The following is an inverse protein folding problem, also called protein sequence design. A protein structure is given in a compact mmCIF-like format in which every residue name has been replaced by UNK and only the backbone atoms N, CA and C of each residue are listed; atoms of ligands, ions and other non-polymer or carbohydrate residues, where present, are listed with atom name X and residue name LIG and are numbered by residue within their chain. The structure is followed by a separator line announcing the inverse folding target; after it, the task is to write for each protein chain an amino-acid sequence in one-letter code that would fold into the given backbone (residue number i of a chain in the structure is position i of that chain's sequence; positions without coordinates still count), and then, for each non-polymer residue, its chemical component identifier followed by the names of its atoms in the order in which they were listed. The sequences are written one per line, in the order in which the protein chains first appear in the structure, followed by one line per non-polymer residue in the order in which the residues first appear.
data_IF_435066883177
#
_entry.id   IF_435066883177
#
_cell.length_a   1.000
_cell.length_b   1.000
_cell.length_c   1.000
_cell.angle_alpha   90.00
_cell.angle_beta   90.00
_cell.angle_gamma   90.00
#
_symmetry.space_group_name_H-M   'P 1'
#
loop_
_entity.id
_entity.type
_entity.pdbx_description
1 polymer ?
#
# COMPACT_ATOMS: atom_id res chain seq x y z
N UNK A 1 27.85 -17.98 -3.57
CA UNK A 1 27.23 -17.48 -2.52
C UNK A 1 26.49 -15.84 -2.43
N UNK A 2 27.31 -14.95 -2.57
CA UNK A 2 27.00 -13.59 -2.52
C UNK A 2 26.15 -13.09 -3.32
N UNK A 3 26.25 -13.39 -4.49
CA UNK A 3 25.42 -13.22 -6.02
C UNK A 3 23.34 -13.58 -5.83
N UNK A 4 23.41 -14.67 -4.83
CA UNK A 4 22.25 -15.06 -4.48
C UNK A 4 21.50 -14.49 -3.37
N UNK A 5 22.31 -14.34 -2.67
CA UNK A 5 21.82 -13.88 -1.45
C UNK A 5 21.10 -12.61 -1.58
N UNK A 6 22.22 -11.36 -2.48
CA UNK A 6 21.54 -10.41 -3.09
C UNK A 6 20.79 -9.98 -3.85
N UNK A 7 20.26 -11.31 -4.62
CA UNK A 7 18.99 -11.10 -5.61
C UNK A 7 17.44 -11.58 -4.16
N UNK A 8 17.98 -12.45 -3.62
CA UNK A 8 17.22 -12.83 -2.71
C UNK A 8 16.56 -11.40 -2.01
N UNK A 9 17.12 -10.36 -1.63
CA UNK A 9 17.00 -9.05 -1.12
C UNK A 9 16.11 -8.32 -2.13
N UNK A 10 17.10 -8.08 -3.25
CA UNK A 10 16.07 -7.10 -4.67
C UNK A 10 14.74 -7.96 -4.45
N UNK A 11 14.34 -9.09 -4.38
CA UNK A 11 13.59 -9.83 -4.91
C UNK A 11 12.55 -9.31 -3.89
N UNK A 12 12.34 -9.13 -2.62
CA UNK A 12 11.98 -9.05 -1.30
C UNK A 12 11.18 -7.26 -1.40
N UNK A 13 12.39 -7.09 -1.85
CA UNK A 13 11.85 -5.08 -2.60
C UNK A 13 11.06 -4.92 -3.06
N UNK A 14 10.93 -5.83 -4.58
CA UNK A 14 10.33 -6.02 -5.57
C UNK A 14 8.58 -6.51 -5.03
N UNK A 15 8.60 -7.56 -4.45
CA UNK A 15 7.45 -7.63 -3.43
C UNK A 15 6.65 -6.75 -3.09
N UNK A 16 7.57 -6.23 -1.57
CA UNK A 16 7.06 -5.16 -0.93
C UNK A 16 6.09 -4.20 -1.77
N UNK A 17 7.05 -3.71 -2.37
CA UNK A 17 6.26 -2.43 -3.96
C UNK A 17 4.97 -2.93 -4.34
N UNK A 18 5.67 -4.28 -4.95
CA UNK A 18 4.17 -4.51 -5.35
C UNK A 18 2.92 -4.18 -4.54
N UNK A 19 3.01 -5.10 -3.43
CA UNK A 19 1.93 -5.36 -2.88
C UNK A 19 1.54 -4.02 -2.08
N UNK A 20 2.56 -2.97 -1.90
CA UNK A 20 2.19 -1.35 -1.58
C UNK A 20 1.13 -0.79 -2.14
N UNK A 21 1.58 -0.76 -3.69
CA UNK A 21 0.64 -0.43 -4.94
C UNK A 21 -0.89 -0.96 -5.33
N UNK A 22 -0.82 -2.56 -5.11
CA UNK A 22 -1.66 -3.06 -4.94
C UNK A 22 -2.72 -2.77 -3.90
N UNK A 23 -2.59 -2.47 -2.90
CA UNK A 23 -3.17 -2.06 -1.66
C UNK A 23 -3.16 -0.52 -1.87
N UNK A 24 -2.78 0.12 -2.02
CA UNK A 24 -3.07 1.62 -2.19
C UNK A 24 -3.65 1.67 -3.50
N UNK A 25 -3.96 1.15 -4.32
CA UNK A 25 -5.15 1.04 -5.49
C UNK A 25 -6.87 0.40 -4.95
N UNK A 26 -6.50 -0.36 -4.72
CA UNK A 26 -7.53 -0.75 -3.78
C UNK A 26 -8.28 0.36 -2.84
N UNK A 27 -7.23 0.99 -1.87
CA UNK A 27 -7.88 2.04 -0.96
C UNK A 27 -8.54 2.90 -1.51
N UNK A 28 -7.88 3.47 -2.61
CA UNK A 28 -8.46 4.78 -3.98
C UNK A 28 -9.79 4.16 -3.98
N UNK A 29 -10.02 3.11 -4.59
CA UNK A 29 -11.33 2.87 -5.12
C UNK A 29 -12.00 2.16 -3.91
N UNK A 30 -11.90 2.17 -2.54
CA UNK A 30 -13.11 2.32 -1.98
C UNK A 30 -13.21 3.44 -1.08
N UNK A 31 -12.55 4.77 -1.07
CA UNK A 31 -12.41 5.73 -1.14
C UNK A 31 -13.39 6.03 -2.23
N UNK A 32 -13.22 6.12 -3.26
CA UNK A 32 -13.71 6.73 -4.36
C UNK A 32 -15.31 6.32 -4.29
N UNK A 33 -15.90 4.85 -3.75
CA UNK A 33 -17.10 4.48 -3.51
C UNK A 33 -17.72 4.97 -2.27
N UNK A 34 -17.15 5.16 -1.05
CA UNK A 34 -17.36 5.42 0.34
C UNK A 34 -17.54 7.33 -0.37
N UNK A 35 -17.05 7.95 -0.48
CA UNK A 35 -17.28 9.18 -1.30
C UNK A 35 -18.65 9.15 -2.27
N UNK A 36 -18.54 8.35 -2.79
CA UNK A 36 -20.15 8.12 -3.93
C UNK A 36 -21.32 8.16 -2.62
N UNK A 37 -21.22 7.46 -2.31
CA UNK A 37 -22.10 6.58 -1.07
C UNK A 37 -22.92 7.77 -0.27
N UNK A 38 -21.46 8.69 0.23
CA UNK A 38 -21.95 9.68 1.39
C UNK A 38 -22.70 11.30 0.43
N UNK A 39 -22.31 11.18 -0.69
CA UNK A 39 -22.83 12.10 -1.69
C UNK A 39 -23.96 11.95 -2.27
N UNK A 40 -24.10 10.82 -2.84
CA UNK A 40 -25.01 10.42 -3.38
C UNK A 40 -26.37 9.91 -2.62
N UNK A 41 -27.62 10.02 -2.06
CA UNK A 41 -28.79 9.44 -1.96
C UNK A 41 -28.55 8.42 -3.20
N UNK A 42 -28.11 6.98 -2.92
CA UNK A 42 -28.46 6.43 -4.20
C UNK A 42 -29.60 5.32 -4.08
N UNK A 43 -30.07 5.58 -2.98
CA UNK A 43 -31.58 4.70 -2.31
C UNK A 43 -32.50 5.20 -2.92
N UNK A 44 -33.27 5.80 -3.35
CA UNK A 44 -35.29 6.35 -3.51
C UNK A 44 -35.85 5.90 -1.94
N UNK A 45 -35.97 6.33 -1.32
CA UNK A 45 -36.95 6.73 -0.11
C UNK A 45 -37.72 5.64 0.45
N UNK A 46 -37.82 6.01 1.86
CA UNK A 46 -38.02 5.12 2.65
C UNK A 46 -36.98 4.51 3.80
N UNK A 47 -37.41 4.74 4.89
CA UNK A 47 -36.46 4.52 6.57
C UNK A 47 -35.68 3.05 6.78
N UNK A 48 -36.30 2.05 6.01
CA UNK A 48 -35.39 0.67 5.97
C UNK A 48 -34.73 0.90 5.05
N UNK A 49 -34.32 1.26 3.51
CA UNK A 49 -33.38 1.34 2.90
C UNK A 49 -32.50 2.24 3.35
N UNK A 50 -33.00 3.53 4.08
CA UNK A 50 -31.85 4.74 4.44
C UNK A 50 -30.66 3.55 5.30
N UNK A 51 -31.45 3.20 6.29
CA UNK A 51 -30.34 2.36 7.50
C UNK A 51 -30.24 1.50 6.76
N UNK A 52 -30.33 0.81 6.09
CA UNK A 52 -29.74 -0.01 4.88
C UNK A 52 -28.48 0.43 4.42
N UNK A 53 -28.12 1.64 3.93
CA UNK A 53 -27.10 2.53 3.30
C UNK A 53 -26.18 2.68 4.23
N UNK A 54 -26.82 3.43 5.41
CA UNK A 54 -25.60 4.17 6.83
C UNK A 54 -25.15 2.87 7.09
N UNK A 55 -25.33 1.78 6.90
CA UNK A 55 -24.98 0.56 7.53
C UNK A 55 -23.85 -0.46 6.39
N UNK A 56 -24.20 -0.54 5.18
CA UNK A 56 -23.10 -0.39 4.42
C UNK A 56 -21.79 0.64 4.43
N UNK A 57 -22.53 1.92 4.15
CA UNK A 57 -21.56 3.23 4.14
C UNK A 57 -20.56 2.92 5.44
N UNK A 58 -20.82 2.70 6.82
CA UNK A 58 -20.34 2.58 7.88
C UNK A 58 -19.07 1.03 7.85
N UNK A 59 -19.59 -0.04 7.31
CA UNK A 59 -19.23 -1.07 6.67
C UNK A 59 -17.96 -0.55 6.16
N UNK A 60 -17.95 -0.23 5.42
CA UNK A 60 -17.28 0.07 4.10
C UNK A 60 -16.46 1.28 4.68
N UNK A 61 -16.30 2.43 5.67
CA UNK A 61 -15.68 2.96 6.34
C UNK A 61 -14.93 2.40 7.13
N UNK A 62 -15.39 1.33 8.01
CA UNK A 62 -14.45 0.53 8.81
C UNK A 62 -13.54 -0.50 7.52
N UNK A 63 -13.84 -0.74 6.79
CA UNK A 63 -12.75 -1.08 5.78
C UNK A 63 -11.66 -0.33 4.72
N UNK A 64 -11.98 0.71 4.92
CA UNK A 64 -10.88 1.84 4.34
C UNK A 64 -9.86 1.78 5.69
N UNK A 65 -10.50 2.08 6.71
CA UNK A 65 -9.58 2.69 7.48
C UNK A 65 -8.87 1.30 8.35
N UNK A 66 -8.93 -0.14 7.96
CA UNK A 66 -8.22 -0.90 8.34
C UNK A 66 -6.88 -1.02 6.68
N UNK A 67 -7.28 -0.51 5.69
CA UNK A 67 -6.71 -0.69 4.35
C UNK A 67 -5.72 0.51 4.93
N UNK A 68 -6.14 1.56 5.19
CA UNK A 68 -4.90 2.22 5.27
C UNK A 68 -3.72 2.09 6.38
N UNK A 69 -4.39 1.73 7.91
CA UNK A 69 -3.55 0.94 8.92
C UNK A 69 -2.70 -0.07 7.95
N UNK A 70 -3.21 -0.79 7.25
CA UNK A 70 -2.27 -1.95 6.19
C UNK A 70 -1.31 -0.99 5.51
N UNK A 71 -1.83 0.18 4.33
CA UNK A 71 -0.83 0.46 3.77
C UNK A 71 -0.02 1.18 4.47
N UNK A 72 0.12 2.16 5.36
CA UNK A 72 1.16 2.37 6.38
C UNK A 72 1.77 1.44 6.82
N UNK A 73 1.43 -0.02 6.93
CA UNK A 73 2.38 -0.64 7.79
C UNK A 73 3.62 -1.47 6.20
N UNK A 74 2.67 -1.56 5.18
CA UNK A 74 3.73 -1.63 4.09
C UNK A 74 4.42 -0.84 3.81
N UNK A 75 4.34 0.47 3.81
CA UNK A 75 5.13 1.58 3.47
C UNK A 75 6.34 1.19 4.31
N UNK A 76 6.38 1.34 5.56
CA UNK A 76 7.47 0.98 6.53
C UNK A 76 8.41 -0.22 6.48
N UNK A 77 7.35 -1.53 5.64
CA UNK A 77 8.11 -2.89 5.78
C UNK A 77 9.04 -2.82 3.80
N UNK A 78 8.26 -1.76 2.75
CA UNK A 78 9.10 -1.83 2.15
C UNK A 78 10.11 -1.08 2.10
N UNK A 79 10.29 0.12 2.60
CA UNK A 79 10.91 0.74 3.26
C UNK A 79 12.36 0.19 4.00
N UNK A 80 11.86 -0.27 5.32
CA UNK A 80 13.07 -1.41 6.14
C UNK A 80 13.50 -2.70 5.02
N UNK A 81 13.31 -2.93 3.68
CA UNK A 81 13.40 -4.11 2.80
C UNK A 81 14.49 -2.88 1.81
N UNK A 82 14.52 -2.02 1.44
CA UNK A 82 15.21 -1.05 0.95
C UNK A 82 16.35 -1.23 1.55
N UNK A 83 16.56 -0.50 2.92
CA UNK A 83 17.34 -0.34 3.51
C UNK A 83 18.21 -1.55 3.97
N UNK A 84 17.99 -2.96 4.14
CA UNK A 84 18.47 -4.44 4.24
C UNK A 84 18.58 -4.32 3.14
N UNK A 85 18.57 -4.08 1.71
CA UNK A 85 18.89 -4.24 0.43
C UNK A 85 20.42 -3.67 0.08
N UNK A 86 20.45 -2.05 0.70
CA UNK A 86 21.36 -1.05 0.40
C UNK A 86 22.77 -1.93 1.86
N UNK A 87 22.14 -2.25 3.12
CA UNK A 87 23.08 -3.07 3.35
C UNK A 87 23.77 -3.68 2.89
N UNK A 88 22.70 -5.07 2.64
CA UNK A 88 23.47 -6.21 1.90
C UNK A 88 24.56 -5.56 0.44
N UNK A 89 24.30 -4.65 -0.30
CA UNK A 89 25.24 -4.07 -1.26
C UNK A 89 26.52 -3.48 -0.75
N UNK A 90 26.66 -3.13 0.74
CA UNK A 90 28.06 -2.36 1.38
C UNK A 90 28.71 -3.57 1.98
N UNK A 91 28.13 -4.52 2.22
CA UNK A 91 28.64 -5.83 2.61
C UNK A 91 28.92 -6.59 1.31
N UNK A 92 28.96 -6.18 -0.08
CA UNK A 92 29.35 -6.48 -1.25
C UNK A 92 30.18 -5.21 -1.57
N UNK A 93 30.63 -4.37 -0.84
CA UNK A 93 31.52 -3.37 -1.83
C UNK A 93 30.66 -2.49 -2.73
N UNK A 94 28.97 -2.63 -2.99
CA UNK A 94 28.97 -1.82 -3.52
C UNK A 94 28.32 -0.44 -2.55
N UNK A 95 29.12 0.27 -2.32
CA UNK A 95 28.87 1.39 -1.89
C UNK A 95 27.96 2.72 -2.38
N UNK A 96 28.11 3.00 -3.52
CA UNK A 96 27.09 3.71 -4.79
C UNK A 96 25.72 3.39 -4.54
N UNK A 97 25.17 3.65 -3.59
CA UNK A 97 23.23 3.90 -3.66
C UNK A 97 22.60 4.74 -4.56
N UNK A 98 22.99 5.48 -5.01
CA UNK A 98 22.20 6.76 -6.17
C UNK A 98 21.36 6.15 -6.77
N UNK A 99 21.60 4.93 -7.75
CA UNK A 99 20.72 4.21 -8.21
C UNK A 99 19.17 3.61 -7.75
N UNK A 100 19.51 3.42 -6.07
CA UNK A 100 18.29 2.61 -5.89
C UNK A 100 17.47 4.12 -5.16
N UNK A 101 18.28 4.72 -4.56
CA UNK A 101 17.74 6.61 -4.21
C UNK A 101 16.94 6.47 -4.81
N UNK A 102 17.48 7.19 -6.38
CA UNK A 102 16.39 7.67 -7.67
C UNK A 102 15.35 6.64 -7.59
N UNK A 103 15.66 5.35 -8.13
CA UNK A 103 14.66 4.77 -8.24
C UNK A 103 13.66 4.62 -7.55
N UNK A 104 13.60 4.70 -6.25
CA UNK A 104 12.49 4.64 -5.55
C UNK A 104 12.00 5.78 -4.62
N UNK A 105 12.80 6.86 -4.76
CA UNK A 105 12.36 8.07 -4.78
C UNK A 105 11.42 8.69 -5.96
N UNK A 106 11.52 8.34 -7.17
CA UNK A 106 10.62 8.56 -8.34
C UNK A 106 9.41 7.93 -8.36
N UNK A 107 9.11 6.48 -7.50
CA UNK A 107 8.10 6.15 -7.14
C UNK A 107 7.20 6.17 -5.98
N UNK A 108 7.61 7.31 -5.22
CA UNK A 108 7.10 7.31 -4.03
C UNK A 108 5.95 8.45 -3.68
#
# INVERSE_FOLDING_TARGET
MKATTLYKYGKKVELAEEMYHQKVALLERQKKILNRLKTTQIIKTGWFQKKRQLELTERLQCKVDRNEIIVKKLLKLKDKYIEDFKYQREACGLIDHTFIDKFYEDKA
#
